data_IF_399109795993
#
_entry.id   IF_399109795993
#
_cell.length_a   1.000
_cell.length_b   1.000
_cell.length_c   1.000
_cell.angle_alpha   90.00
_cell.angle_beta   90.00
_cell.angle_gamma   90.00
#
_symmetry.space_group_name_H-M   'P 1'
#
loop_
_entity.id
_entity.type
_entity.pdbx_description
1 polymer ?
#
# COMPACT_ATOMS: atom_id res chain seq x y z
N UNK A 1 -16.74 1.38 -20.78
CA UNK A 1 -16.43 0.89 -20.05
C UNK A 1 -17.56 1.27 -19.27
N UNK A 2 -18.07 -0.07 -18.36
CA UNK A 2 -19.08 0.51 -17.74
C UNK A 2 -18.64 0.78 -16.22
N UNK A 3 -18.62 2.11 -15.70
CA UNK A 3 -18.12 2.47 -14.38
C UNK A 3 -18.81 1.04 -14.07
N UNK A 4 -17.43 0.32 -13.18
CA UNK A 4 -17.60 -0.44 -11.86
C UNK A 4 -17.89 -0.05 -10.79
N UNK A 5 -19.81 -0.41 -10.55
CA UNK A 5 -19.91 0.02 -8.82
C UNK A 5 -18.83 0.22 -7.98
N UNK A 6 -18.50 0.59 -7.13
CA UNK A 6 -17.27 0.49 -5.81
C UNK A 6 -17.96 -0.64 -5.23
N UNK A 7 -17.11 -2.14 -5.04
CA UNK A 7 -17.76 -3.23 -4.36
C UNK A 7 -18.46 -2.61 -2.37
N UNK A 8 -19.49 -3.71 -2.62
CA UNK A 8 -19.72 -3.19 -0.78
C UNK A 8 -18.22 -3.59 0.12
N UNK A 9 -18.75 -3.02 1.03
CA UNK A 9 -17.89 -3.45 2.54
C UNK A 9 -18.38 -4.73 2.90
N UNK A 10 -19.29 -5.32 2.39
CA UNK A 10 -19.75 -6.93 3.06
C UNK A 10 -19.47 -7.92 2.02
N UNK A 11 -19.28 -6.94 0.88
CA UNK A 11 -18.20 -8.16 -0.46
C UNK A 11 -16.99 -8.26 -0.19
N UNK A 12 -16.45 -7.20 0.23
CA UNK A 12 -14.99 -6.83 0.83
C UNK A 12 -14.48 -7.99 1.96
N UNK A 13 -15.18 -7.78 3.09
CA UNK A 13 -15.55 -8.33 4.26
C UNK A 13 -15.65 -10.33 3.76
N UNK A 14 -16.29 -10.83 3.28
CA UNK A 14 -16.41 -11.99 2.18
C UNK A 14 -15.62 -12.41 1.94
N UNK A 15 -14.66 -11.50 0.69
CA UNK A 15 -13.31 -12.28 0.36
C UNK A 15 -12.54 -12.62 1.26
N UNK A 16 -12.02 -11.35 2.19
CA UNK A 16 -10.76 -11.36 2.93
C UNK A 16 -11.42 -12.92 4.41
N UNK A 17 -12.41 -12.79 4.57
CA UNK A 17 -12.99 -14.00 5.84
C UNK A 17 -12.86 -15.42 4.95
N UNK A 18 -12.18 -15.49 3.72
CA UNK A 18 -11.88 -17.08 3.12
C UNK A 18 -10.42 -17.04 3.33
N UNK A 19 -9.76 -15.57 4.19
CA UNK A 19 -7.63 -15.86 4.18
C UNK A 19 -7.93 -15.31 5.75
N UNK A 20 -8.90 -15.58 6.51
CA UNK A 20 -8.80 -15.44 8.25
C UNK A 20 -9.50 -14.26 8.21
N UNK A 21 -9.48 -13.14 7.81
CA UNK A 21 -10.09 -11.81 7.72
C UNK A 21 -9.09 -10.83 9.01
N UNK A 22 -8.04 -10.66 8.89
CA UNK A 22 -7.00 -10.07 9.42
C UNK A 22 -6.52 -9.22 8.62
N UNK A 23 -6.29 -8.22 8.69
CA UNK A 23 -5.76 -6.64 8.11
C UNK A 23 -4.48 -6.10 8.91
N UNK A 24 -3.85 -5.71 8.59
CA UNK A 24 -2.92 -4.36 8.83
C UNK A 24 -3.75 -3.30 8.93
N UNK A 25 -2.70 -2.47 10.08
CA UNK A 25 -3.09 -1.14 10.82
C UNK A 25 -1.80 -0.47 11.14
N UNK A 26 -1.53 0.88 11.15
CA UNK A 26 -0.86 1.07 12.20
C UNK A 26 -0.98 1.19 13.50
N UNK A 27 -0.49 1.02 14.25
CA UNK A 27 -0.96 0.96 15.90
C UNK A 27 -1.07 2.41 16.12
N UNK A 28 -1.92 2.65 16.81
CA UNK A 28 -2.06 4.20 17.76
C UNK A 28 -1.86 5.13 16.63
N UNK A 29 -2.24 5.67 15.21
CA UNK A 29 -1.85 6.41 14.27
C UNK A 29 -2.00 7.83 14.41
N UNK A 30 -2.82 7.96 15.88
CA UNK A 30 -3.07 9.64 16.24
C UNK A 30 -2.07 10.34 17.23
N UNK A 31 -1.24 8.96 17.89
CA UNK A 31 -0.06 9.08 18.39
C UNK A 31 1.51 9.72 17.54
N UNK A 32 1.29 9.71 15.98
CA UNK A 32 1.99 9.40 15.01
C UNK A 32 1.36 10.65 14.06
N UNK A 33 0.25 11.17 14.57
CA UNK A 33 -0.14 12.50 13.72
C UNK A 33 -0.41 11.93 12.32
N UNK A 34 -0.94 10.77 12.16
CA UNK A 34 -1.31 9.79 11.05
C UNK A 34 -3.08 10.10 11.05
N UNK A 35 -3.85 10.62 10.18
CA UNK A 35 -4.90 10.51 9.32
C UNK A 35 -5.35 9.45 8.68
N UNK A 36 -6.73 8.47 8.66
CA UNK A 36 -6.87 7.25 8.04
C UNK A 36 -7.66 7.94 6.52
N UNK A 37 -6.98 8.07 5.67
CA UNK A 37 -7.80 8.55 4.16
C UNK A 37 -8.45 7.55 3.50
N UNK A 38 -7.71 6.60 3.19
CA UNK A 38 -8.16 5.47 2.84
C UNK A 38 -8.91 3.82 3.30
N UNK A 39 -9.73 3.40 2.92
CA UNK A 39 -9.91 1.20 3.34
C UNK A 39 -10.08 1.22 1.52
N UNK A 40 -9.59 -0.14 1.44
CA UNK A 40 -10.23 -0.79 -0.38
C UNK A 40 -9.30 -1.69 -0.40
N UNK A 41 -10.10 -2.54 -0.79
CA UNK A 41 -8.60 -3.78 -1.63
C UNK A 41 -8.96 -3.35 -3.03
N UNK A 42 -7.37 -3.03 -3.45
CA UNK A 42 -6.67 -3.33 -4.54
C UNK A 42 -7.03 -5.34 -5.37
N UNK A 43 -6.27 -5.10 -6.53
CA UNK A 43 -6.75 -6.47 -7.35
C UNK A 43 -7.35 -6.63 -7.80
N UNK A 44 -7.85 -7.99 -8.85
CA UNK A 44 -8.83 -8.68 -9.60
C UNK A 44 -9.14 -9.51 -8.63
N UNK A 45 -10.33 -9.80 -8.94
CA UNK A 45 -10.33 -11.42 -8.26
C UNK A 45 -10.60 -12.12 -8.69
N UNK A 46 -9.81 -12.60 -10.17
CA UNK A 46 -9.69 -13.64 -10.96
C UNK A 46 -8.39 -14.65 -9.72
N UNK A 47 -8.64 -15.74 -9.44
CA UNK A 47 -8.04 -15.93 -8.23
C UNK A 47 -6.34 -16.78 -8.68
N UNK A 48 -6.22 -16.22 -9.51
CA UNK A 48 -4.47 -17.13 -10.45
C UNK A 48 -3.44 -16.36 -9.56
N UNK A 49 -3.19 -15.55 -9.43
CA UNK A 49 -2.35 -14.72 -8.01
C UNK A 49 -2.59 -14.25 -7.15
N UNK A 50 -2.18 -14.87 -5.97
CA UNK A 50 -3.30 -14.74 -4.80
C UNK A 50 -2.20 -13.04 -4.27
N UNK A 51 -1.28 -12.73 -4.42
CA UNK A 51 -0.72 -11.52 -4.24
C UNK A 51 -0.83 -10.05 -4.88
N UNK A 52 -1.91 -10.50 -6.30
CA UNK A 52 -2.74 -9.09 -6.67
C UNK A 52 -3.89 -8.91 -5.44
N UNK A 53 -4.55 -9.62 -4.79
CA UNK A 53 -5.62 -8.96 -3.61
C UNK A 53 -4.99 -8.68 -2.83
N UNK A 54 -5.13 -7.32 -1.96
CA UNK A 54 -4.07 -6.66 -0.94
C UNK A 54 -5.58 -6.02 -0.43
N UNK A 55 -5.63 -5.40 0.94
CA UNK A 55 -6.23 -4.68 1.67
C UNK A 55 -4.97 -3.51 1.83
N UNK A 56 -5.40 -2.55 1.66
CA UNK A 56 -4.89 -1.06 1.54
C UNK A 56 -5.45 -0.53 2.87
N UNK A 57 -4.76 0.06 3.46
CA UNK A 57 -4.80 1.67 4.58
C UNK A 57 -3.97 2.44 4.21
N UNK A 58 -4.41 3.61 3.94
CA UNK A 58 -4.01 4.75 3.33
C UNK A 58 -3.91 5.49 4.51
N UNK A 59 -2.99 5.59 4.99
CA UNK A 59 -2.41 6.92 5.89
C UNK A 59 -2.34 8.78 5.46
N UNK A 60 -2.24 9.69 5.55
CA UNK A 60 -1.66 11.00 5.47
C UNK A 60 -1.53 11.89 7.07
N UNK A 61 -0.09 12.55 7.32
CA UNK A 61 0.51 13.18 7.99
C UNK A 61 -0.02 14.33 7.91
N UNK A 62 -0.04 14.73 9.27
CA UNK A 62 -0.90 16.50 9.06
C UNK A 62 0.44 17.37 7.82
N UNK A 63 1.75 17.12 7.46
CA UNK A 63 2.18 17.32 6.46
C UNK A 63 1.67 17.36 5.15
N UNK A 64 1.15 16.04 4.63
CA UNK A 64 0.48 15.39 4.05
C UNK A 64 1.05 14.30 2.88
N UNK A 65 2.62 13.92 3.70
CA UNK A 65 3.07 12.61 3.29
C UNK A 65 2.01 11.82 3.43
N UNK A 66 1.87 10.70 2.75
CA UNK A 66 1.35 9.55 2.45
C UNK A 66 2.24 8.54 3.71
N UNK A 67 1.45 7.34 4.59
CA UNK A 67 2.17 6.15 4.75
C UNK A 67 0.85 5.20 4.18
N UNK A 68 0.89 3.76 3.25
CA UNK A 68 0.01 2.97 3.14
C UNK A 68 0.70 1.54 3.68
N UNK A 69 -0.24 0.78 4.25
CA UNK A 69 -0.12 -0.39 4.56
C UNK A 69 -1.20 -1.49 4.13
N UNK A 70 -0.55 -2.09 3.23
CA UNK A 70 -0.86 -3.34 2.22
C UNK A 70 -0.90 -4.60 2.87
N UNK A 71 -2.32 -5.24 3.05
CA UNK A 71 -2.06 -6.77 3.37
C UNK A 71 -2.62 -7.64 2.40
N UNK A 72 -1.29 -8.17 1.99
CA UNK A 72 -0.93 -9.55 0.93
C UNK A 72 -2.26 -10.73 1.71
N UNK A 73 -3.14 -11.16 0.51
CA UNK A 73 -3.80 -12.37 1.05
C UNK A 73 -3.07 -13.13 1.69
N UNK A 74 -1.79 -14.11 0.89
CA UNK A 74 -0.35 -15.08 1.27
C UNK A 74 0.32 -13.84 1.12
N UNK A 75 1.80 -14.92 2.10
CA UNK A 75 2.88 -14.62 1.91
C UNK A 75 3.17 -14.82 0.45
N UNK A 76 3.92 -13.70 -0.08
CA UNK A 76 4.37 -13.98 -1.71
C UNK A 76 5.86 -14.96 -1.26
N UNK A 77 6.26 -15.54 -2.38
CA UNK A 77 7.39 -16.33 -2.92
C UNK A 77 8.23 -15.47 -2.45
N UNK A 78 9.60 -16.03 -1.94
CA UNK A 78 10.97 -15.43 -1.83
C UNK A 78 11.20 -15.06 -2.76
N UNK A 79 11.10 -15.41 -4.48
CA UNK A 79 11.91 -14.47 -5.43
C UNK A 79 10.67 -13.45 -5.92
N UNK A 80 9.66 -13.41 -5.76
CA UNK A 80 8.81 -12.10 -5.26
C UNK A 80 8.61 -10.87 -4.75
N UNK A 81 9.33 -11.16 -3.66
CA UNK A 81 9.79 -10.33 -2.70
C UNK A 81 9.69 -8.66 -2.90
N UNK A 82 11.33 -9.10 -3.52
CA UNK A 82 11.41 -7.77 -4.43
C UNK A 82 11.07 -7.37 -5.17
N UNK A 83 10.65 -7.95 -6.31
CA UNK A 83 9.77 -7.40 -7.29
C UNK A 83 8.54 -6.23 -6.46
N UNK A 84 7.89 -6.90 -5.35
CA UNK A 84 6.78 -6.69 -4.55
C UNK A 84 7.21 -5.44 -3.96
N UNK A 85 8.23 -5.29 -3.08
CA UNK A 85 9.24 -4.05 -2.66
C UNK A 85 9.54 -3.07 -2.85
N UNK A 86 10.31 -3.25 -4.69
CA UNK A 86 10.56 -1.92 -5.79
C UNK A 86 9.16 -1.14 -6.33
N UNK A 87 8.01 -2.42 -6.75
CA UNK A 87 7.13 -1.94 -6.97
C UNK A 87 6.02 -0.87 -6.31
N UNK A 88 6.09 -1.24 -4.82
CA UNK A 88 5.86 -0.34 -3.99
C UNK A 88 6.31 0.89 -3.32
N UNK A 89 7.70 0.80 -3.31
CA UNK A 89 8.16 2.17 -3.58
C UNK A 89 8.05 3.21 -4.75
N UNK A 90 7.94 2.41 -6.11
CA UNK A 90 7.98 2.96 -7.10
C UNK A 90 6.76 3.99 -7.48
N UNK A 91 5.35 3.12 -6.89
CA UNK A 91 4.74 3.59 -6.24
C UNK A 91 4.54 4.52 -5.80
N UNK A 92 4.68 4.73 -4.48
CA UNK A 92 4.73 5.11 -3.44
C UNK A 92 5.12 7.08 -4.09
N UNK A 93 6.48 6.85 -4.73
CA UNK A 93 7.55 7.78 -5.67
C UNK A 93 6.13 8.61 -6.96
N UNK A 94 5.55 7.69 -7.15
CA UNK A 94 4.71 8.08 -8.02
C UNK A 94 3.12 8.75 -8.05
N UNK A 95 2.93 8.43 -6.91
CA UNK A 95 1.51 8.97 -6.00
C UNK A 95 1.44 10.33 -6.74
N UNK A 96 2.61 11.46 -6.20
CA UNK A 96 2.53 12.44 -6.26
C UNK A 96 1.88 13.14 -8.02
N UNK A 97 3.10 12.30 -9.08
CA UNK A 97 2.67 12.92 -10.16
C UNK A 97 1.21 12.13 -10.30
N UNK A 98 0.78 11.50 -9.82
CA UNK A 98 -1.02 11.29 -10.24
C UNK A 98 -1.83 12.21 -9.48
N UNK A 99 -1.98 13.05 -8.60
CA UNK A 99 -2.64 14.04 -8.09
C UNK A 99 -2.34 15.44 -8.76
N UNK A 100 -1.28 16.10 -9.52
CA UNK A 100 -1.10 16.94 -10.52
C UNK A 100 -1.90 16.75 -11.68
N UNK A 101 -2.41 15.27 -12.10
CA UNK A 101 -2.92 15.28 -13.62
C UNK A 101 -4.44 15.48 -13.68
N UNK A 102 -4.91 15.88 -11.86
CA UNK A 102 -6.30 16.01 -12.20
C UNK A 102 -6.73 17.13 -11.53
N UNK A 103 -5.62 18.59 -12.22
CA UNK A 103 -6.19 20.02 -11.95
C UNK A 103 -6.50 20.72 -12.64
N UNK A 104 -6.17 20.50 -13.83
CA UNK A 104 -7.28 21.27 -15.01
C UNK A 104 -7.03 20.23 -16.70
N UNK A 105 -8.13 19.77 -16.74
CA UNK A 105 -8.09 19.55 -18.30
C UNK A 105 -7.54 20.40 -19.44
N UNK A 106 -6.28 19.54 -20.17
CA UNK A 106 -4.89 19.89 -20.88
C UNK A 106 -5.82 20.31 -22.06
N UNK A 107 -5.39 21.27 -23.06
CA UNK A 107 -5.93 20.86 -24.34
C UNK A 107 -4.76 19.68 -24.89
N UNK A 108 -5.76 19.29 -25.99
CA UNK A 108 -5.07 18.12 -26.61
C UNK A 108 -3.68 18.08 -27.35
N UNK A 109 -3.39 19.11 -27.53
CA UNK A 109 -1.89 19.33 -27.98
C UNK A 109 -0.84 19.23 -26.67
N UNK A 110 -1.45 20.18 -25.22
CA UNK A 110 -0.89 19.56 -24.06
C UNK A 110 -0.62 18.34 -23.78
N UNK A 111 -2.06 17.64 -23.81
CA UNK A 111 -2.30 16.14 -23.33
C UNK A 111 -1.14 15.42 -24.04
N UNK A 112 -0.85 15.57 -24.85
CA UNK A 112 0.27 14.25 -25.22
C UNK A 112 1.68 14.65 -24.93
N UNK A 113 2.18 15.85 -25.15
CA UNK A 113 3.33 15.73 -23.94
C UNK A 113 3.31 15.84 -23.12
N UNK A 114 2.61 16.17 -21.60
CA UNK A 114 2.21 15.68 -20.21
C UNK A 114 2.21 14.10 -20.41
N UNK A 115 1.58 13.31 -21.41
CA UNK A 115 1.53 12.00 -21.37
C UNK A 115 3.02 11.61 -21.43
N UNK A 116 3.69 11.95 -22.73
CA UNK A 116 5.07 11.25 -22.77
C UNK A 116 6.13 11.87 -21.37
N UNK A 117 5.80 13.18 -20.96
CA UNK A 117 6.53 13.53 -19.64
C UNK A 117 6.26 12.60 -18.08
N UNK A 118 4.88 12.15 -17.90
CA UNK A 118 4.68 11.42 -17.12
C UNK A 118 5.38 10.17 -17.63
N UNK A 119 5.21 9.42 -18.74
CA UNK A 119 6.05 8.03 -18.85
C UNK A 119 7.16 7.93 -18.69
N UNK A 120 8.12 9.56 -18.75
CA UNK A 120 9.73 9.38 -19.07
C UNK A 120 9.56 9.56 -17.20
N UNK A 121 8.80 10.44 -16.49
CA UNK A 121 9.06 10.39 -15.38
C UNK A 121 8.78 8.49 -14.63
N UNK A 122 8.18 8.18 -15.17
CA UNK A 122 7.39 6.92 -14.50
C UNK A 122 8.70 5.56 -14.11
N UNK A 123 9.52 5.79 -15.68
CA UNK A 123 10.49 5.32 -16.46
C UNK A 123 11.35 5.61 -15.27
N UNK A 124 11.83 6.87 -15.48
CA UNK A 124 13.03 7.30 -14.41
C UNK A 124 12.81 6.50 -12.93
N UNK A 125 11.80 6.40 -12.50
CA UNK A 125 11.59 6.17 -11.06
C UNK A 125 11.98 4.83 -11.29
N UNK A 126 11.36 3.86 -11.64
CA UNK A 126 11.58 2.64 -11.91
C UNK A 126 12.70 1.99 -11.62
N UNK A 127 13.92 2.81 -13.25
CA UNK A 127 14.83 2.50 -12.93
C UNK A 127 15.37 2.99 -11.96
N UNK A 128 15.45 4.29 -11.28
CA UNK A 128 15.97 4.16 -10.12
C UNK A 128 15.79 3.51 -9.37
N UNK A 129 14.85 3.29 -8.81
CA UNK A 129 14.49 2.31 -8.06
C UNK A 129 14.95 0.62 -8.18
N UNK A 130 15.50 0.22 -9.12
CA UNK A 130 15.56 -1.36 -9.53
C UNK A 130 17.44 -1.01 -9.28
N UNK A 131 18.19 0.18 -8.99
CA UNK A 131 19.18 0.37 -9.05
C UNK A 131 19.79 0.22 -7.85
N UNK A 132 18.95 0.41 -7.06
CA UNK A 132 18.98 0.76 -5.18
C UNK A 132 19.16 -0.85 -4.71
N UNK A 133 19.60 -1.40 -3.71
CA UNK A 133 19.80 -2.87 -3.60
C UNK A 133 18.71 -2.82 -2.56
N UNK A 134 17.78 -3.16 -2.58
CA UNK A 134 17.32 -4.29 -1.05
C UNK A 134 17.79 -4.52 0.07
N UNK A 135 17.05 -4.54 1.07
CA UNK A 135 18.42 -4.56 2.40
C UNK A 135 17.18 -5.51 3.86
N UNK A 136 18.10 -6.62 3.99
CA UNK A 136 17.05 -7.55 5.17
C UNK A 136 17.66 -6.68 5.94
N UNK A 137 16.78 -6.40 6.88
CA UNK A 137 16.24 -6.04 8.03
C UNK A 137 15.43 -6.20 8.91
N UNK A 138 15.30 -5.81 10.30
CA UNK A 138 14.23 -5.69 11.64
C UNK A 138 12.70 -4.89 11.02
N UNK A 139 11.46 -5.21 11.21
CA UNK A 139 10.02 -4.54 11.45
C UNK A 139 9.33 -4.79 12.03
N UNK A 140 8.61 -4.32 12.90
CA UNK A 140 8.01 -4.05 14.25
C UNK A 140 6.73 -4.48 13.80
N UNK A 141 6.63 -5.56 13.85
CA UNK A 141 4.49 -6.22 13.62
C UNK A 141 3.96 -6.42 14.72
N UNK A 142 3.27 -6.26 15.32
CA UNK A 142 2.37 -7.12 16.52
C UNK A 142 3.72 -6.76 17.72
N UNK A 143 3.89 -5.41 18.31
CA UNK A 143 5.11 -5.46 19.15
C UNK A 143 6.18 -6.26 19.06
N UNK A 144 6.65 -6.48 18.02
CA UNK A 144 7.80 -7.85 17.79
C UNK A 144 8.11 -7.80 16.64
N UNK A 145 9.88 -7.54 16.77
CA UNK A 145 10.61 -7.69 15.30
C UNK A 145 10.25 -8.71 14.58
N UNK A 146 10.46 -8.45 13.62
CA UNK A 146 10.20 -9.85 12.56
C UNK A 146 11.50 -9.12 11.38
N UNK A 147 12.07 -10.30 10.84
CA UNK A 147 13.19 -10.15 10.07
C UNK A 147 12.05 -9.84 8.46
N UNK A 148 12.41 -8.45 7.48
CA UNK A 148 11.94 -7.78 6.70
C UNK A 148 13.06 -7.92 5.63
N UNK A 149 12.44 -7.42 4.51
CA UNK A 149 13.30 -7.05 3.16
C UNK A 149 12.70 -5.48 3.01
N UNK A 150 13.52 -4.66 2.20
CA UNK A 150 13.52 -3.45 2.65
C UNK A 150 14.04 -2.44 1.55
N UNK A 151 13.40 -1.69 0.69
CA UNK A 151 14.05 -0.62 0.24
C UNK A 151 13.55 1.03 0.21
N UNK A 152 15.06 1.88 0.18
CA UNK A 152 14.64 3.47 0.13
C UNK A 152 15.20 3.92 -0.39
N UNK A 153 14.45 5.01 -1.54
CA UNK A 153 15.23 6.02 -2.32
C UNK A 153 14.38 6.73 -2.23
N UNK A 154 15.07 8.05 -2.33
CA UNK A 154 14.69 9.30 -1.99
C UNK A 154 14.02 9.75 -1.03
N UNK A 155 14.27 8.85 -0.08
CA UNK A 155 13.42 9.42 2.08
C UNK A 155 12.22 8.30 1.93
N UNK A 156 11.55 7.35 0.83
CA UNK A 156 10.41 7.06 0.51
C UNK A 156 11.06 5.47 0.96
N UNK A 157 10.46 4.90 1.99
CA UNK A 157 10.59 3.58 1.68
C UNK A 157 9.68 2.61 1.82
N UNK A 158 9.51 1.20 1.20
CA UNK A 158 8.67 -0.04 0.98
C UNK A 158 9.65 -1.34 2.00
N UNK A 159 8.70 -1.38 2.87
CA UNK A 159 9.27 -2.93 3.80
C UNK A 159 8.07 -4.16 3.44
N UNK A 160 8.47 -4.88 3.04
CA UNK A 160 7.93 -6.35 3.28
C UNK A 160 8.05 -6.87 4.35
N UNK A 161 7.02 -7.42 4.83
CA UNK A 161 7.09 -7.95 6.35
C UNK A 161 5.91 -9.05 6.66
N UNK A 162 6.92 -10.67 6.49
CA UNK A 162 5.92 -11.71 6.20
C UNK A 162 5.50 -11.82 7.90
N UNK A 163 4.06 -12.38 7.71
CA UNK A 163 3.12 -12.88 8.59
C UNK A 163 3.39 -14.77 8.75
N UNK A 164 2.61 -15.08 9.90
CA UNK A 164 2.15 -16.66 10.02
C UNK A 164 2.00 -16.74 8.90
N UNK A 165 0.97 -16.03 8.43
CA UNK A 165 -0.35 -16.88 7.07
C UNK A 165 -0.55 -15.54 5.99
N UNK A 166 -0.09 -14.53 6.56
CA UNK A 166 -0.19 -13.37 5.06
C UNK A 166 1.20 -12.55 5.29
N UNK A 167 1.89 -11.26 4.61
CA UNK A 167 2.30 -10.30 4.24
C UNK A 167 2.06 -9.23 4.36
N UNK A 168 2.81 -8.48 5.19
CA UNK A 168 2.29 -6.88 4.86
C UNK A 168 3.32 -6.26 3.68
N UNK A 169 3.26 -4.95 3.14
CA UNK A 169 3.39 -4.29 2.51
C UNK A 169 2.79 -2.87 2.83
N UNK A 170 4.79 -2.00 3.84
CA UNK A 170 4.22 -1.04 4.63
C UNK A 170 5.21 0.50 3.67
N UNK A 171 4.42 1.23 3.09
CA UNK A 171 5.32 2.51 2.14
C UNK A 171 4.70 3.67 2.71
N UNK A 172 6.27 4.33 2.98
CA UNK A 172 6.05 6.04 3.29
C UNK A 172 7.44 6.70 3.81
N UNK A 173 7.65 8.08 4.37
CA UNK A 173 8.68 8.25 4.63
C UNK A 173 9.29 7.85 5.54
N UNK A 174 11.07 7.05 5.26
CA UNK A 174 11.46 6.31 5.93
C UNK A 174 11.71 6.37 7.45
N UNK A 175 11.67 7.64 7.72
CA UNK A 175 11.53 8.27 9.45
C UNK A 175 10.70 7.69 10.11
N UNK A 176 9.52 7.39 9.44
CA UNK A 176 8.15 7.19 9.89
C UNK A 176 7.53 5.61 9.69
N UNK A 177 8.03 5.38 8.58
CA UNK A 177 8.09 3.55 8.74
C UNK A 177 9.02 3.21 9.40
N UNK A 178 10.34 3.53 10.00
CA UNK A 178 11.33 3.14 10.92
C UNK A 178 10.68 3.22 12.30
N UNK A 179 9.47 3.99 12.67
CA UNK A 179 9.22 4.29 14.07
C UNK A 179 7.64 3.40 14.23
N UNK A 180 6.96 3.52 12.84
CA UNK A 180 5.35 2.52 13.60
C UNK A 180 5.41 0.95 13.92
N UNK A 181 4.34 1.15 14.51
CA UNK A 181 4.34 -0.25 14.82
C UNK A 181 3.17 -0.79 14.12
N UNK A 182 2.83 -2.22 13.20
CA UNK A 182 2.06 -2.64 12.12
C UNK A 182 1.54 -3.85 12.95
N UNK A 183 0.15 -3.63 13.47
CA UNK A 183 -0.66 -4.40 14.08
C UNK A 183 -2.03 -5.25 13.71
N UNK A 184 -2.09 -6.43 13.52
CA UNK A 184 -2.63 -7.38 12.79
C UNK A 184 -4.22 -7.39 13.80
N UNK A 185 -5.29 -7.16 13.03
CA UNK A 185 -6.78 -6.74 13.62
C UNK A 185 -7.49 -7.68 12.29
N UNK A 186 -8.82 -8.26 12.91
CA UNK A 186 -9.75 -8.39 12.28
C UNK A 186 -10.20 -7.46 11.39
N UNK A 187 -11.16 -7.73 10.28
CA UNK A 187 -11.30 -6.53 9.32
C UNK A 187 -12.31 -5.89 9.83
N UNK A 188 -12.06 -4.95 9.70
CA UNK A 188 -13.38 -3.70 10.39
C UNK A 188 -13.38 -2.20 9.47
N UNK A 189 -14.51 -1.72 9.16
CA UNK A 189 -14.48 -0.42 8.97
C UNK A 189 -14.23 0.71 9.74
N UNK A 190 -13.29 1.24 9.27
CA UNK A 190 -12.27 2.40 10.75
C UNK A 190 -13.23 3.96 10.45
N UNK A 191 -13.63 4.03 8.77
CA UNK A 191 -13.88 5.34 8.34
C UNK A 191 -15.38 5.28 8.83
N UNK A 192 -15.89 4.25 8.28
CA UNK A 192 -17.43 4.55 8.56
C UNK A 192 -17.94 3.77 10.12
N UNK A 193 -17.43 3.85 10.95
CA UNK A 193 -17.37 3.65 12.59
C UNK A 193 -18.30 2.69 13.13
N UNK A 194 -18.62 1.62 11.75
CA UNK A 194 -19.35 0.50 11.80
C UNK A 194 -18.49 -0.65 12.32
N UNK A 195 -18.65 -1.10 13.25
CA UNK A 195 -18.25 -2.52 14.06
C UNK A 195 -19.00 -3.53 12.72
N UNK A 196 -18.32 -4.40 12.48
CA UNK A 196 -18.66 -5.48 11.13
C UNK A 196 -20.22 -6.11 11.18
N UNK A 197 -20.61 -6.74 10.79
CA UNK A 197 -22.19 -7.38 10.30
C UNK A 197 -23.17 -7.44 11.20
N UNK A 198 -23.93 -6.76 11.55
CA UNK A 198 -25.00 -7.75 12.59
C UNK A 198 -25.63 -8.46 11.93
N UNK A 199 -25.52 -9.51 12.30
CA UNK A 199 -25.97 -11.33 11.77
C UNK A 199 -27.41 -11.27 11.91
#
# INVERSE_FOLDING_TARGET
>A
MPEESPESWEQIVARFARFSGVVGEVHDPLTWGLDLEEETVTGVADGQDPTEERFLRAYRTFSGESVEVETLRIPAEAEQVEDIVRAACSGALAAPLHADVDSETPEPTDFAEAYQDYRTAMRAIVAEVDEVPCETSAFRVDGMERESLRVTVRGITAVYAPTSDRALVVTGPGDLVDRVDIVTRPIRNLLHGDDGPRF
#
